data_IF_480548135132
#
_entry.id   IF_480548135132
#
_cell.length_a   1.000
_cell.length_b   1.000
_cell.length_c   1.000
_cell.angle_alpha   90.00
_cell.angle_beta   90.00
_cell.angle_gamma   90.00
#
_symmetry.space_group_name_H-M   'P 1'
#
loop_
_entity.id
_entity.type
_entity.pdbx_description
1 polymer ?
#
# COMPACT_ATOMS: atom_id res chain seq x y z
N UNK A 1 18.76 34.92 57.81
CA UNK A 1 17.27 34.10 58.37
C UNK A 1 16.30 35.06 57.07
N UNK A 2 15.29 34.14 56.44
CA UNK A 2 14.01 34.33 56.35
C UNK A 2 14.09 34.24 54.58
N UNK A 3 13.72 33.23 54.18
CA UNK A 3 13.08 32.54 53.22
C UNK A 3 12.07 32.70 52.84
N UNK A 4 11.82 33.49 51.60
CA UNK A 4 9.80 33.34 50.61
C UNK A 4 10.33 32.44 49.52
N UNK A 5 9.90 31.81 49.58
CA UNK A 5 9.72 30.98 47.92
C UNK A 5 8.65 31.78 47.28
N UNK A 6 8.76 31.86 45.73
CA UNK A 6 7.59 32.25 44.93
C UNK A 6 7.41 31.18 43.61
N UNK A 7 6.65 29.99 43.65
CA UNK A 7 6.93 29.22 42.84
C UNK A 7 7.17 29.39 41.18
N UNK A 8 7.89 28.60 40.45
CA UNK A 8 7.51 28.83 38.83
C UNK A 8 6.73 27.28 38.69
N UNK A 9 5.22 27.74 38.16
CA UNK A 9 4.39 27.12 37.56
C UNK A 9 5.11 26.54 36.25
N UNK A 10 5.80 25.49 36.46
CA UNK A 10 6.19 24.36 35.14
C UNK A 10 4.74 23.76 35.07
N UNK A 11 3.71 24.76 33.91
CA UNK A 11 2.81 23.70 33.41
C UNK A 11 3.31 23.19 32.19
N UNK A 12 3.04 21.67 33.29
CA UNK A 12 3.59 20.34 32.09
C UNK A 12 2.29 20.33 31.09
N UNK A 13 2.36 20.27 29.86
CA UNK A 13 1.40 20.36 28.84
C UNK A 13 1.06 18.45 28.80
N UNK A 14 0.38 17.57 29.15
CA UNK A 14 0.11 16.78 29.17
C UNK A 14 -0.43 15.93 27.50
N UNK A 15 0.25 15.83 26.99
CA UNK A 15 -0.40 15.79 25.39
C UNK A 15 -0.47 14.67 25.63
N UNK A 16 -1.44 13.77 26.19
CA UNK A 16 -2.74 12.65 25.85
C UNK A 16 -2.76 12.42 24.24
N UNK A 17 -1.88 12.20 23.29
CA UNK A 17 -1.80 11.05 22.25
C UNK A 17 -2.39 10.14 22.35
N UNK A 18 -3.58 9.79 22.21
CA UNK A 18 -4.04 8.66 21.52
C UNK A 18 -3.59 7.94 20.93
N UNK A 19 -2.66 7.19 20.53
CA UNK A 19 -1.82 6.70 19.47
C UNK A 19 -2.80 5.39 19.30
N UNK A 20 -4.00 5.08 18.64
CA UNK A 20 -4.60 3.85 18.61
C UNK A 20 -3.52 2.99 16.95
N UNK A 21 -2.80 2.53 17.12
CA UNK A 21 -2.43 1.33 16.75
C UNK A 21 -2.95 0.77 15.80
N UNK A 22 -2.75 1.89 14.21
CA UNK A 22 -3.25 0.97 13.07
C UNK A 22 -2.88 -0.53 12.72
N UNK A 23 -3.78 -1.51 12.82
CA UNK A 23 -3.31 -2.81 12.58
C UNK A 23 -3.18 -2.60 10.68
N UNK A 24 -2.30 -2.51 10.59
CA UNK A 24 -1.97 -2.67 8.88
C UNK A 24 -1.04 -3.64 8.70
N UNK A 25 -0.86 -4.62 9.57
CA UNK A 25 -0.48 -6.09 8.83
C UNK A 25 -1.22 -6.74 8.26
N UNK A 26 -1.91 -6.98 7.18
CA UNK A 26 -2.56 -7.86 6.71
C UNK A 26 -1.62 -9.23 7.25
N UNK A 27 -2.05 -10.34 6.97
CA UNK A 27 -0.91 -11.60 7.02
C UNK A 27 -0.44 -11.70 5.61
N UNK A 28 1.14 -11.74 5.42
CA UNK A 28 1.30 -11.75 4.18
C UNK A 28 1.82 -12.66 3.35
N UNK A 29 1.40 -13.75 4.10
CA UNK A 29 0.85 -14.95 3.01
C UNK A 29 -0.58 -15.00 2.68
N UNK A 30 -1.32 -14.03 2.99
CA UNK A 30 -2.53 -14.19 1.97
C UNK A 30 -2.28 -12.93 1.11
N UNK A 31 -1.37 -12.02 1.39
CA UNK A 31 -1.07 -11.15 0.35
C UNK A 31 -0.36 -11.46 -0.66
N UNK A 32 0.77 -12.36 -0.74
CA UNK A 32 1.24 -12.97 -1.23
C UNK A 32 0.68 -14.27 -2.28
N UNK A 33 -0.48 -14.73 -1.86
CA UNK A 33 -1.04 -15.42 -2.33
C UNK A 33 -1.85 -15.14 -3.51
N UNK A 34 -2.78 -13.80 -3.05
CA UNK A 34 -3.34 -12.45 -3.62
C UNK A 34 -2.55 -12.03 -5.37
N UNK A 35 -1.20 -11.72 -5.04
CA UNK A 35 -0.61 -11.75 -5.40
C UNK A 35 -0.17 -12.35 -6.52
N UNK A 36 0.16 -13.76 -6.51
CA UNK A 36 0.29 -14.76 -7.29
C UNK A 36 -0.93 -15.33 -8.15
N UNK A 37 -1.95 -14.77 -7.58
CA UNK A 37 -3.57 -14.87 -8.34
C UNK A 37 -3.22 -14.07 -9.42
N UNK A 38 -3.18 -12.48 -9.20
CA UNK A 38 -3.67 -11.37 -10.08
C UNK A 38 -2.45 -11.46 -10.86
N UNK A 39 -0.92 -11.54 -10.87
CA UNK A 39 -0.19 -12.13 -12.07
C UNK A 39 -0.60 -13.09 -12.74
N UNK A 40 -0.71 -14.37 -12.28
CA UNK A 40 -1.46 -15.59 -13.12
C UNK A 40 -2.50 -14.96 -13.88
N UNK A 41 -3.63 -14.54 -13.68
CA UNK A 41 -4.88 -13.37 -14.35
C UNK A 41 -4.51 -12.93 -15.19
N UNK A 42 -3.28 -12.06 -15.13
CA UNK A 42 -2.63 -10.86 -16.02
C UNK A 42 -1.84 -11.78 -17.09
N UNK A 43 -1.16 -12.72 -17.33
CA UNK A 43 -0.97 -13.26 -17.97
C UNK A 43 -1.40 -14.26 -19.00
N UNK A 44 -2.78 -14.49 -18.47
CA UNK A 44 -3.41 -15.48 -19.22
C UNK A 44 -4.21 -14.87 -19.76
N UNK A 45 -4.34 -13.60 -19.52
CA UNK A 45 -5.71 -12.33 -19.96
C UNK A 45 -6.82 -13.08 -19.55
N UNK A 46 -6.96 -13.17 -18.85
CA UNK A 46 -7.94 -13.59 -17.30
C UNK A 46 -8.28 -12.75 -16.35
N UNK A 47 -7.82 -11.84 -16.54
CA UNK A 47 -7.91 -10.52 -15.43
C UNK A 47 -9.59 -10.13 -15.06
N UNK A 48 -10.89 -10.14 -16.14
CA UNK A 48 -12.00 -10.08 -15.87
C UNK A 48 -12.81 -11.10 -14.69
N UNK A 49 -11.82 -12.69 -14.78
CA UNK A 49 -12.27 -13.31 -13.41
C UNK A 49 -11.92 -12.97 -11.66
N UNK A 50 -11.09 -11.96 -11.74
CA UNK A 50 -10.69 -11.57 -10.19
C UNK A 50 -12.19 -10.64 -10.06
N UNK A 51 -12.39 -10.26 -8.59
CA UNK A 51 -12.87 -9.79 -7.94
C UNK A 51 -13.23 -8.02 -8.21
N UNK A 52 -14.50 -8.24 -9.00
CA UNK A 52 -14.69 -6.96 -9.50
C UNK A 52 -14.86 -5.48 -8.45
N UNK A 53 -14.51 -4.33 -8.82
CA UNK A 53 -14.07 -3.25 -7.67
C UNK A 53 -14.78 -2.12 -8.01
N UNK A 54 -15.81 -2.51 -9.17
CA UNK A 54 -16.35 -1.36 -9.97
C UNK A 54 -18.08 -1.43 -10.51
N UNK A 55 -18.77 -1.23 -9.38
CA UNK A 55 -20.25 -0.88 -8.94
C UNK A 55 -20.84 -0.79 -10.47
N UNK A 56 -20.36 0.19 -10.82
CA UNK A 56 -21.25 0.88 -12.60
C UNK A 56 -20.58 -0.15 -13.71
N UNK A 57 -19.37 -0.85 -13.26
CA UNK A 57 -19.55 -1.70 -14.37
C UNK A 57 -19.43 -3.21 -14.10
N UNK A 58 -20.58 -3.41 -14.23
CA UNK A 58 -21.00 -5.18 -14.14
C UNK A 58 -20.61 -5.83 -15.41
N UNK A 59 -20.60 -7.31 -14.61
CA UNK A 59 -19.76 -8.71 -15.76
C UNK A 59 -20.15 -8.57 -16.81
N UNK A 60 -21.17 -8.09 -17.30
CA UNK A 60 -22.04 -8.03 -18.57
C UNK A 60 -21.76 -6.81 -19.41
N UNK A 61 -21.28 -6.06 -19.03
CA UNK A 61 -21.01 -4.91 -19.73
C UNK A 61 -20.02 -4.63 -20.90
N UNK A 62 -20.32 -4.52 -21.80
CA UNK A 62 -19.04 -4.35 -22.67
C UNK A 62 -17.80 -3.93 -22.61
N UNK A 63 -17.37 -2.91 -21.62
CA UNK A 63 -16.18 -2.87 -21.09
C UNK A 63 -15.42 -3.68 -19.94
N UNK A 64 -16.48 -4.42 -19.37
CA UNK A 64 -16.13 -5.12 -18.18
C UNK A 64 -15.04 -5.55 -18.58
N UNK A 65 -14.34 -6.27 -19.09
CA UNK A 65 -12.99 -7.03 -19.38
C UNK A 65 -12.05 -6.17 -19.69
N UNK A 66 -11.88 -4.76 -20.45
CA UNK A 66 -11.06 -3.91 -20.95
C UNK A 66 -11.28 -3.36 -19.05
N UNK A 67 -11.43 -3.12 -18.38
CA UNK A 67 -11.80 -2.10 -17.44
C UNK A 67 -10.72 -2.85 -16.29
N UNK A 68 -11.23 -4.13 -15.91
CA UNK A 68 -10.79 -4.91 -14.99
C UNK A 68 -9.10 -5.37 -15.76
N UNK A 69 -8.59 -5.53 -16.91
CA UNK A 69 -7.53 -5.88 -16.97
C UNK A 69 -6.89 -4.40 -17.04
N UNK A 70 -7.03 -3.02 -17.08
CA UNK A 70 -6.41 -2.24 -17.02
C UNK A 70 -6.09 -1.93 -15.31
N UNK A 71 -7.36 -2.20 -14.64
CA UNK A 71 -7.29 -2.05 -13.22
C UNK A 71 -6.17 -2.95 -12.28
N UNK A 72 -6.15 -4.07 -12.88
CA UNK A 72 -5.29 -5.35 -12.06
C UNK A 72 -3.65 -5.77 -13.18
N UNK A 73 -4.03 -4.96 -14.25
CA UNK A 73 -2.57 -5.54 -15.24
C UNK A 73 -2.21 -4.53 -15.92
N UNK A 74 -2.35 -3.06 -15.64
CA UNK A 74 -2.27 -2.16 -16.08
C UNK A 74 -2.08 -1.73 -17.36
N UNK A 75 -0.73 -1.36 -17.60
CA UNK A 75 -1.10 -0.95 -19.13
C UNK A 75 -0.11 -2.62 -19.88
N UNK A 76 -0.62 -3.49 -19.48
CA UNK A 76 -0.06 -5.10 -19.85
C UNK A 76 -1.32 -5.54 -20.46
N UNK A 77 -1.58 -5.43 -21.71
CA UNK A 77 -1.97 -5.94 -23.31
C UNK A 77 -1.50 -7.44 -23.58
N UNK A 78 -1.25 -8.05 -23.21
CA UNK A 78 -0.74 -9.58 -24.02
C UNK A 78 0.67 -9.30 -25.13
N UNK A 79 1.11 -8.29 -25.25
CA UNK A 79 2.31 -7.65 -25.75
C UNK A 79 3.60 -7.60 -24.97
N UNK A 80 3.49 -7.73 -24.04
CA UNK A 80 5.32 -8.20 -23.26
C UNK A 80 5.36 -9.39 -22.80
N UNK A 81 6.42 -9.94 -23.08
CA UNK A 81 6.76 -11.35 -23.43
C UNK A 81 7.13 -12.33 -21.40
N UNK A 82 6.17 -12.70 -21.60
CA UNK A 82 6.35 -13.74 -19.96
C UNK A 82 7.55 -13.39 -19.54
N UNK A 83 8.57 -13.33 -19.87
CA UNK A 83 10.41 -13.20 -19.60
C UNK A 83 10.84 -12.37 -19.34
N UNK A 84 9.91 -10.70 -19.55
CA UNK A 84 9.82 -9.86 -18.81
C UNK A 84 9.26 -9.46 -17.44
N UNK A 85 8.45 -10.22 -17.13
CA UNK A 85 7.75 -10.29 -16.36
C UNK A 85 8.63 -10.16 -14.65
N UNK A 86 9.58 -11.44 -14.90
CA UNK A 86 10.45 -11.96 -13.61
C UNK A 86 11.60 -11.21 -13.36
N UNK A 87 11.60 -9.73 -14.81
CA UNK A 87 12.43 -9.09 -14.89
C UNK A 87 12.29 -7.88 -13.89
N UNK A 88 10.53 -7.71 -14.30
CA UNK A 88 9.78 -6.27 -13.56
C UNK A 88 9.43 -6.88 -12.20
N UNK A 89 9.27 -7.68 -11.71
CA UNK A 89 9.17 -8.07 -10.47
C UNK A 89 9.29 -7.08 -9.54
N UNK A 90 8.82 -6.46 -8.67
CA UNK A 90 9.15 -5.32 -7.88
C UNK A 90 9.76 -6.52 -6.48
N UNK A 91 11.22 -5.90 -6.49
CA UNK A 91 12.16 -6.50 -5.55
C UNK A 91 11.54 -6.17 -4.29
N UNK A 92 11.27 -6.90 -3.39
CA UNK A 92 10.88 -6.49 -2.17
C UNK A 92 11.36 -5.19 -1.53
N UNK A 93 12.92 -5.11 -1.72
CA UNK A 93 13.62 -3.95 -1.55
C UNK A 93 12.92 -2.46 -1.41
N UNK A 94 12.21 -1.97 -2.52
CA UNK A 94 11.47 -1.18 -2.49
C UNK A 94 10.07 -0.04 -1.51
N UNK A 95 9.42 -0.83 -0.47
CA UNK A 95 9.02 -0.74 0.60
C UNK A 95 10.20 -0.36 1.98
N UNK A 96 11.07 0.67 2.13
CA UNK A 96 11.67 1.33 3.01
C UNK A 96 10.68 2.65 3.32
N UNK A 97 10.31 2.81 3.92
CA UNK A 97 10.17 4.11 4.36
C UNK A 97 10.67 5.06 4.51
N UNK A 98 10.41 6.28 3.55
CA UNK A 98 11.61 7.37 3.85
C UNK A 98 11.23 8.17 5.41
N UNK A 99 12.33 8.07 6.35
CA UNK A 99 12.57 8.40 7.42
C UNK A 99 12.49 10.32 7.24
N UNK A 100 12.21 10.87 7.48
CA UNK A 100 12.33 12.31 7.72
C UNK A 100 13.69 12.78 7.46
N UNK A 101 14.48 13.49 6.84
CA UNK A 101 15.82 14.14 7.04
C UNK A 101 15.89 14.75 8.46
N UNK A 102 16.38 14.26 9.39
CA UNK A 102 17.21 15.67 10.55
C UNK A 102 18.33 14.91 10.77
N UNK A 103 19.37 15.14 10.54
CA UNK A 103 20.84 15.50 11.35
C UNK A 103 21.85 15.87 10.30
N UNK A 104 21.48 17.12 9.71
CA UNK A 104 23.11 17.68 9.73
C UNK A 104 23.16 18.93 10.27
N UNK A 105 23.17 19.37 11.38
CA UNK A 105 23.52 20.54 11.86
C UNK A 105 24.70 20.18 13.03
N UNK A 106 25.48 20.66 12.35
CA UNK A 106 27.12 21.28 12.93
C UNK A 106 27.61 20.85 14.69
#
# INVERSE_FOLDING_TARGET
>A
MNRKCISIVIIVIATTGLIAPVKAQEDSNTELEKSNQVINACVQNQAQTLPNPFSDVPSDHWAFKAVMTMHYCGAFRQATPPALFEKFRPTESQQQPSQPEQQLQK
#
